data_IF_788492593677
#
_entry.id   IF_788492593677
#
_cell.length_a   1.000
_cell.length_b   1.000
_cell.length_c   1.000
_cell.angle_alpha   90.00
_cell.angle_beta   90.00
_cell.angle_gamma   90.00
#
_symmetry.space_group_name_H-M   'P 1'
#
loop_
_entity.id
_entity.type
_entity.pdbx_description
1 polymer ?
#
# COMPACT_ATOMS: atom_id res chain seq x y z
N UNK A 1 -47.30 -75.47 -39.15
CA UNK A 1 -47.66 -74.70 -37.97
C UNK A 1 -46.42 -73.16 -38.13
N UNK A 2 -46.93 -72.16 -38.11
CA UNK A 2 -46.13 -71.21 -38.41
C UNK A 2 -45.53 -70.59 -36.93
N UNK A 3 -43.96 -69.90 -36.54
CA UNK A 3 -43.53 -69.57 -35.70
C UNK A 3 -43.24 -68.12 -35.35
N UNK A 4 -43.79 -67.47 -34.78
CA UNK A 4 -43.95 -65.99 -34.94
C UNK A 4 -42.42 -65.40 -34.57
N UNK A 5 -41.55 -64.92 -35.59
CA UNK A 5 -40.27 -64.27 -35.06
C UNK A 5 -40.57 -62.54 -34.71
N UNK A 6 -40.16 -62.37 -33.28
CA UNK A 6 -40.74 -61.45 -33.09
C UNK A 6 -39.41 -60.06 -33.34
N UNK A 7 -40.36 -58.79 -33.97
CA UNK A 7 -39.24 -57.74 -34.24
C UNK A 7 -38.70 -57.34 -32.68
N UNK A 8 -37.59 -57.27 -32.21
CA UNK A 8 -37.18 -56.27 -31.42
C UNK A 8 -36.91 -55.22 -31.86
N UNK A 9 -38.07 -53.97 -31.05
CA UNK A 9 -37.89 -52.81 -31.65
C UNK A 9 -37.20 -52.17 -30.25
N UNK A 10 -35.57 -51.33 -31.07
CA UNK A 10 -34.87 -51.07 -30.42
C UNK A 10 -34.84 -49.68 -30.03
N UNK A 11 -35.08 -49.05 -28.78
CA UNK A 11 -35.80 -48.31 -28.66
C UNK A 11 -34.43 -46.97 -28.08
N UNK A 12 -34.34 -46.15 -29.44
CA UNK A 12 -33.18 -45.47 -29.13
C UNK A 12 -33.28 -43.93 -28.30
N UNK A 13 -32.49 -44.20 -26.94
CA UNK A 13 -32.45 -43.43 -25.65
C UNK A 13 -32.36 -42.05 -26.54
N UNK A 14 -32.44 -41.20 -26.05
CA UNK A 14 -32.78 -39.67 -26.91
C UNK A 14 -31.25 -39.26 -25.98
N UNK A 15 -30.22 -38.69 -26.99
CA UNK A 15 -29.28 -38.62 -26.46
C UNK A 15 -29.18 -37.43 -25.89
N UNK A 16 -28.76 -36.99 -24.77
CA UNK A 16 -27.86 -36.53 -23.61
C UNK A 16 -27.31 -35.04 -24.38
N UNK A 17 -28.06 -34.24 -25.50
CA UNK A 17 -27.22 -33.25 -25.90
C UNK A 17 -27.55 -31.87 -25.30
N UNK A 18 -26.59 -31.25 -25.26
CA UNK A 18 -25.84 -29.98 -25.24
C UNK A 18 -26.21 -29.02 -23.53
N UNK A 19 -25.25 -29.24 -22.56
CA UNK A 19 -24.72 -28.60 -21.19
C UNK A 19 -24.02 -27.69 -21.75
N UNK A 20 -23.57 -27.82 -22.43
CA UNK A 20 -21.89 -27.44 -22.79
C UNK A 20 -21.73 -25.96 -23.07
N UNK A 21 -22.17 -25.23 -23.73
CA UNK A 21 -22.69 -23.73 -24.32
C UNK A 21 -22.77 -22.69 -23.61
N UNK A 22 -23.08 -23.02 -21.94
CA UNK A 22 -23.09 -21.59 -21.27
C UNK A 22 -22.01 -21.37 -20.79
N UNK A 23 -21.28 -22.36 -20.33
CA UNK A 23 -19.48 -22.08 -19.73
C UNK A 23 -18.67 -21.28 -20.68
N UNK A 24 -18.88 -21.39 -21.89
CA UNK A 24 -17.76 -20.35 -22.79
C UNK A 24 -18.02 -18.92 -22.86
N UNK A 25 -19.28 -18.70 -22.49
CA UNK A 25 -19.59 -17.00 -22.54
C UNK A 25 -19.15 -16.35 -21.21
N UNK A 26 -19.50 -17.16 -19.95
CA UNK A 26 -18.79 -16.91 -18.70
C UNK A 26 -17.54 -16.58 -18.56
N UNK A 27 -16.61 -17.56 -19.14
CA UNK A 27 -15.26 -17.52 -19.33
C UNK A 27 -15.12 -15.78 -20.39
N UNK A 28 -15.41 -15.77 -21.34
CA UNK A 28 -15.03 -14.11 -22.45
C UNK A 28 -15.37 -13.00 -21.69
N UNK A 29 -16.64 -12.82 -20.71
CA UNK A 29 -16.81 -12.25 -19.77
C UNK A 29 -15.85 -11.64 -18.88
N UNK A 30 -15.66 -12.70 -17.61
CA UNK A 30 -14.47 -13.44 -17.13
C UNK A 30 -13.24 -12.31 -17.73
N UNK A 31 -12.80 -12.90 -19.28
CA UNK A 31 -11.52 -12.74 -19.42
C UNK A 31 -11.53 -11.07 -19.62
N UNK A 32 -12.75 -10.22 -19.89
CA UNK A 32 -12.82 -8.48 -20.17
C UNK A 32 -12.78 -7.97 -19.25
N UNK A 33 -13.40 -8.46 -18.29
CA UNK A 33 -13.08 -7.95 -16.92
C UNK A 33 -12.19 -8.03 -16.06
N UNK A 34 -11.45 -9.30 -16.09
CA UNK A 34 -10.42 -9.38 -15.42
C UNK A 34 -9.21 -8.26 -15.59
N UNK A 35 -8.59 -8.04 -16.77
CA UNK A 35 -7.78 -6.66 -16.39
C UNK A 35 -8.02 -5.25 -15.54
N UNK A 36 -9.58 -4.90 -15.75
CA UNK A 36 -10.00 -4.07 -14.92
C UNK A 36 -9.72 -4.34 -13.77
N UNK A 37 -10.13 -5.45 -13.67
CA UNK A 37 -10.72 -5.99 -11.45
C UNK A 37 -8.92 -5.61 -11.49
N UNK A 38 -7.87 -6.38 -11.75
CA UNK A 38 -6.39 -6.70 -11.67
C UNK A 38 -6.34 -5.50 -11.39
N UNK A 39 -6.13 -3.95 -12.14
CA UNK A 39 -5.74 -2.74 -12.06
C UNK A 39 -6.12 -2.29 -10.59
N UNK A 40 -8.01 -2.28 -10.71
CA UNK A 40 -8.56 -1.76 -9.11
C UNK A 40 -7.87 -2.63 -8.27
N UNK A 41 -7.41 -3.69 -8.22
CA UNK A 41 -7.03 -4.13 -7.05
C UNK A 41 -5.49 -3.89 -6.73
N UNK A 42 -4.48 -4.13 -7.20
CA UNK A 42 -3.04 -3.37 -7.25
C UNK A 42 -2.38 -2.01 -7.42
N UNK A 43 -3.69 -1.27 -8.36
CA UNK A 43 -3.62 -0.13 -8.10
C UNK A 43 -4.70 0.59 -6.41
N UNK A 44 -5.21 -0.15 -5.91
CA UNK A 44 -5.73 0.34 -4.58
C UNK A 44 -4.89 -0.37 -3.53
N UNK A 45 -4.30 -1.32 -3.72
CA UNK A 45 -2.82 -1.34 -2.50
C UNK A 45 -1.65 -0.96 -2.84
N UNK A 46 -1.14 -0.22 -4.20
CA UNK A 46 -0.11 0.71 -3.83
C UNK A 46 -0.73 2.07 -3.31
N UNK A 47 -1.87 2.54 -3.91
CA UNK A 47 -2.11 3.62 -3.97
C UNK A 47 -2.26 3.58 -1.98
N UNK A 48 -2.91 3.10 -1.11
CA UNK A 48 -3.06 2.68 0.16
C UNK A 48 -2.20 2.80 0.61
N UNK A 49 -1.07 2.05 0.40
CA UNK A 49 0.77 1.62 1.13
C UNK A 49 1.07 3.43 1.13
N UNK A 50 0.80 4.03 -0.71
CA UNK A 50 1.60 5.25 -0.71
C UNK A 50 0.68 6.29 0.67
N UNK A 51 -0.50 6.36 0.73
CA UNK A 51 -0.94 6.77 1.79
C UNK A 51 -0.79 6.33 3.43
N UNK A 52 -0.20 5.21 3.55
CA UNK A 52 0.01 4.74 4.84
C UNK A 52 1.61 5.60 5.13
N UNK A 53 2.48 5.59 3.95
CA UNK A 53 4.00 5.82 4.42
C UNK A 53 3.71 7.68 4.14
N UNK A 54 2.86 8.22 3.53
CA UNK A 54 2.92 10.00 3.74
C UNK A 54 2.03 10.26 5.11
N UNK A 55 1.08 9.16 6.07
CA UNK A 55 0.92 9.36 7.26
C UNK A 55 1.66 8.76 8.24
N UNK A 56 2.57 7.90 8.30
CA UNK A 56 3.77 7.43 8.85
C UNK A 56 4.99 8.21 9.40
N UNK A 57 5.09 8.90 8.06
CA UNK A 57 6.36 10.38 7.99
C UNK A 57 5.43 11.35 8.85
N UNK A 58 4.60 11.98 8.33
CA UNK A 58 3.94 12.54 8.94
C UNK A 58 3.65 12.83 10.35
N UNK A 59 3.64 11.72 10.92
CA UNK A 59 3.07 11.30 12.55
C UNK A 59 4.85 11.81 13.16
N UNK A 60 5.21 10.82 12.60
CA UNK A 60 6.72 10.99 13.33
C UNK A 60 7.31 12.19 12.79
N UNK A 61 7.08 13.19 11.92
CA UNK A 61 8.12 14.47 11.89
C UNK A 61 6.74 15.02 13.00
N UNK A 62 6.02 14.80 13.14
CA UNK A 62 5.07 15.65 14.37
C UNK A 62 5.87 15.08 15.81
N UNK A 63 6.00 14.27 16.30
CA UNK A 63 6.16 13.79 17.49
C UNK A 63 8.14 14.08 18.01
N UNK A 64 8.45 13.81 16.48
CA UNK A 64 10.01 14.07 16.87
C UNK A 64 10.29 16.09 16.90
N UNK A 65 9.59 16.72 15.99
CA UNK A 65 9.36 18.35 16.37
C UNK A 65 8.88 18.76 17.63
N UNK A 66 7.77 18.04 18.13
CA UNK A 66 7.10 17.93 19.41
C UNK A 66 8.23 17.81 20.65
N UNK A 67 8.89 16.70 20.57
CA UNK A 67 9.81 16.03 21.23
C UNK A 67 11.36 17.61 21.42
N UNK A 68 11.70 17.62 19.95
CA UNK A 68 12.41 19.12 20.10
C UNK A 68 12.32 20.25 20.69
N UNK A 69 10.60 20.79 20.55
CA UNK A 69 11.01 22.19 21.30
C UNK A 69 10.63 22.29 22.73
N UNK A 70 11.02 20.88 23.37
CA UNK A 70 11.28 20.70 24.83
C UNK A 70 12.28 20.94 25.64
N UNK A 71 12.20 21.77 26.91
CA UNK A 71 12.99 22.12 27.47
C UNK A 71 14.09 20.88 27.30
N UNK A 72 15.35 21.18 27.13
CA UNK A 72 16.76 20.21 27.78
C UNK A 72 16.89 19.00 26.59
N UNK A 73 16.03 19.04 25.26
CA UNK A 73 15.82 17.93 24.96
C UNK A 73 16.70 18.05 23.52
N UNK A 74 17.80 17.29 22.96
CA UNK A 74 18.17 17.04 21.44
C UNK A 74 18.00 16.75 20.15
N UNK A 75 18.13 17.17 19.14
CA UNK A 75 17.69 16.82 17.92
C UNK A 75 17.88 14.66 18.04
N UNK A 76 18.87 14.54 18.55
CA UNK A 76 19.16 13.01 19.10
C UNK A 76 18.06 12.48 19.69
N UNK A 77 17.29 12.91 20.52
CA UNK A 77 16.10 12.63 21.46
C UNK A 77 14.98 12.89 20.62
N UNK A 78 15.11 13.44 20.09
CA UNK A 78 14.05 13.93 18.74
C UNK A 78 13.92 12.86 17.39
N UNK A 79 14.98 12.97 17.09
CA UNK A 79 15.13 11.41 15.73
C UNK A 79 14.70 10.14 16.64
N UNK A 80 15.38 9.94 17.86
CA UNK A 80 15.09 8.78 18.02
C UNK A 80 13.58 8.28 18.62
N UNK A 81 12.84 9.69 19.06
CA UNK A 81 10.91 9.26 18.55
C UNK A 81 10.74 9.20 17.64
N UNK A 82 10.85 9.66 16.62
CA UNK A 82 10.95 9.66 15.14
C UNK A 82 10.80 8.09 14.50
N UNK A 83 12.02 7.86 14.95
CA UNK A 83 12.45 6.50 14.97
C UNK A 83 11.73 5.17 15.11
N UNK A 84 11.40 5.23 16.63
CA UNK A 84 10.51 4.80 17.01
C UNK A 84 9.09 4.36 16.37
N UNK A 85 9.02 5.27 16.09
CA UNK A 85 7.03 5.62 14.93
C UNK A 85 7.75 4.91 14.06
N UNK A 86 9.00 5.27 13.49
CA UNK A 86 8.73 4.87 11.70
C UNK A 86 9.04 3.24 11.76
N UNK A 87 9.94 2.70 13.12
CA UNK A 87 10.34 1.51 13.00
C UNK A 87 8.85 0.20 13.37
N UNK A 88 8.04 1.23 14.57
CA UNK A 88 6.48 0.35 14.34
C UNK A 88 6.08 -0.17 13.10
N UNK A 89 6.13 1.05 12.59
CA UNK A 89 5.45 0.95 11.35
C UNK A 89 5.76 0.43 10.07
N UNK A 90 7.27 0.06 10.26
CA UNK A 90 7.86 -1.04 9.16
C UNK A 90 8.22 0.08 8.22
N UNK A 91 8.68 1.16 8.53
CA UNK A 91 8.92 1.88 7.26
C UNK A 91 10.45 2.02 7.35
N UNK A 92 11.33 1.64 5.80
CA UNK A 92 12.48 1.96 5.77
C UNK A 92 12.92 2.62 4.63
N UNK A 93 14.66 3.09 4.67
CA UNK A 93 14.97 3.80 4.43
C UNK A 93 15.02 5.46 3.98
N UNK A 94 14.21 5.51 5.47
CA UNK A 94 13.92 6.89 5.86
C UNK A 94 15.32 7.95 6.44
N UNK A 95 15.07 8.95 6.17
CA UNK A 95 16.43 9.86 6.93
C UNK A 95 15.51 11.19 7.66
N UNK A 96 15.93 11.44 8.68
CA UNK A 96 15.80 12.75 9.42
C UNK A 96 16.61 13.16 9.60
N UNK A 97 16.16 14.43 9.32
CA UNK A 97 17.09 15.85 9.45
C UNK A 97 16.42 17.09 10.51
N UNK A 98 17.38 18.26 11.02
CA UNK A 98 16.89 19.48 11.29
C UNK A 98 17.51 20.65 10.73
N UNK A 99 16.78 21.13 9.57
CA UNK A 99 17.44 22.11 8.81
C UNK A 99 17.99 23.52 9.74
N UNK A 100 17.22 23.48 10.57
CA UNK A 100 17.30 25.23 11.52
C UNK A 100 18.23 24.49 12.45
N UNK A 101 19.42 23.41 12.27
CA UNK A 101 20.33 22.93 13.19
C UNK A 101 20.16 22.26 14.80
N UNK A 102 20.81 22.63 15.75
CA UNK A 102 20.46 22.30 16.92
C UNK A 102 19.11 22.77 17.96
N UNK A 103 17.94 21.96 18.45
CA UNK A 103 16.95 22.31 18.71
C UNK A 103 17.22 22.94 20.29
N UNK A 104 19.04 22.52 20.72
CA UNK A 104 19.17 22.80 22.43
C UNK A 104 19.61 24.47 21.88
N UNK A 105 20.10 24.93 20.90
CA UNK A 105 20.75 26.22 20.55
C UNK A 105 19.67 27.01 20.42
N UNK A 106 18.29 26.64 20.16
CA UNK A 106 16.95 27.19 19.56
C UNK A 106 16.84 28.41 20.80
N UNK A 107 16.96 29.84 20.59
CA UNK A 107 15.67 30.37 21.49
C UNK A 107 14.50 30.20 21.58
N UNK A 108 13.89 30.75 23.13
CA UNK A 108 12.36 30.72 23.06
C UNK A 108 11.84 31.26 21.92
N UNK A 109 10.70 30.71 21.54
CA UNK A 109 9.82 31.13 20.27
C UNK A 109 10.55 31.04 19.36
N UNK A 110 11.63 30.46 18.89
CA UNK A 110 12.27 30.50 17.50
C UNK A 110 11.87 28.81 17.01
N UNK A 111 11.53 28.63 15.65
CA UNK A 111 11.56 27.82 14.63
C UNK A 111 12.23 27.02 14.57
N UNK A 112 11.17 25.63 14.95
CA UNK A 112 12.15 24.52 15.39
C UNK A 112 11.54 23.57 13.88
N UNK A 113 12.24 22.92 13.20
CA UNK A 113 11.66 22.21 12.16
C UNK A 113 12.16 20.80 12.46
N UNK A 114 11.09 19.88 11.80
CA UNK A 114 11.91 18.66 11.47
C UNK A 114 11.61 17.74 10.16
N UNK A 115 12.28 17.73 9.13
CA UNK A 115 12.11 17.19 7.88
C UNK A 115 12.40 15.60 7.88
N UNK A 116 11.47 15.11 7.23
CA UNK A 116 11.26 13.20 7.63
C UNK A 116 11.19 12.79 6.22
N UNK A 117 11.78 12.58 5.81
CA UNK A 117 12.04 11.76 4.05
C UNK A 117 11.99 10.29 4.09
N UNK A 118 11.47 9.56 2.94
CA UNK A 118 11.65 8.29 2.94
C UNK A 118 11.45 7.51 1.25
N UNK A 119 11.84 6.50 0.44
CA UNK A 119 11.60 6.42 -0.88
C UNK A 119 10.28 5.67 -1.30
N UNK A 120 9.43 5.82 -1.94
CA UNK A 120 8.21 5.15 -2.01
C UNK A 120 8.63 3.95 -2.65
N UNK A 121 10.01 3.65 -3.68
CA UNK A 121 10.02 2.09 -3.92
C UNK A 121 10.19 0.98 -2.77
N UNK A 122 11.08 1.80 -1.89
CA UNK A 122 11.51 0.61 -1.17
C UNK A 122 10.32 0.35 0.50
N UNK A 123 9.53 1.26 0.48
CA UNK A 123 7.93 1.02 0.73
C UNK A 123 6.61 0.44 0.23
N UNK A 124 6.89 0.32 -1.05
CA UNK A 124 6.23 0.12 -2.02
C UNK A 124 6.03 -2.02 -1.95
N UNK A 125 4.77 -2.45 -1.99
CA UNK A 125 4.86 -3.82 -1.55
C UNK A 125 4.59 -4.63 -3.00
N UNK A 126 4.55 -3.78 -4.08
CA UNK A 126 4.22 -4.77 -5.20
C UNK A 126 5.06 -4.09 -6.41
N UNK A 127 4.38 -2.50 -6.47
CA UNK A 127 4.94 -1.77 -7.87
C UNK A 127 6.13 -1.11 -7.50
N UNK A 128 6.98 -1.71 -6.37
CA UNK A 128 8.20 -0.20 -6.17
C UNK A 128 9.23 -0.42 -7.36
N UNK A 129 9.31 -1.61 -8.24
CA UNK A 129 9.98 -1.81 -9.20
C UNK A 129 9.55 -1.09 -10.55
N UNK A 130 8.95 -0.87 -10.32
CA UNK A 130 7.56 -0.57 -11.78
C UNK A 130 7.39 0.69 -11.69
N UNK A 131 6.64 1.42 -10.68
CA UNK A 131 6.80 2.70 -10.68
C UNK A 131 7.48 3.75 -10.31
N UNK A 132 8.03 4.99 -10.57
CA UNK A 132 8.65 5.89 -10.56
C UNK A 132 9.04 6.05 -8.42
N UNK A 133 9.94 5.72 -8.27
CA UNK A 133 10.28 5.89 -7.25
C UNK A 133 10.50 7.41 -6.80
N UNK A 134 9.76 8.39 -5.95
CA UNK A 134 9.83 9.33 -5.38
C UNK A 134 10.25 9.18 -4.06
N UNK A 135 11.04 9.84 -3.73
CA UNK A 135 11.50 10.61 -2.04
C UNK A 135 9.99 11.45 -1.61
N UNK A 136 9.54 10.86 -0.37
CA UNK A 136 8.51 11.76 -0.10
C UNK A 136 9.19 12.45 1.69
N UNK A 137 8.89 13.31 1.00
CA UNK A 137 9.86 14.75 2.36
C UNK A 137 8.00 15.20 3.23
N UNK A 138 8.77 15.41 4.35
CA UNK A 138 7.29 15.55 5.26
C UNK A 138 8.15 16.66 6.35
N UNK A 139 7.75 18.09 6.59
CA UNK A 139 8.33 19.00 6.84
C UNK A 139 7.27 19.28 8.53
N UNK A 140 8.00 19.04 9.64
CA UNK A 140 6.84 19.93 10.55
C UNK A 140 7.63 20.96 11.17
N UNK A 141 6.93 21.70 11.51
CA UNK A 141 7.47 23.34 11.92
C UNK A 141 6.75 23.46 13.04
N UNK A 142 7.57 24.17 14.71
CA UNK A 142 6.99 24.37 15.78
C UNK A 142 7.43 25.31 16.30
N UNK A 143 6.81 26.00 17.46
CA UNK A 143 8.34 27.23 18.21
C UNK A 143 8.42 26.67 19.17
N UNK A 144 9.66 26.89 19.88
CA UNK A 144 10.36 26.14 20.87
C UNK A 144 9.71 26.86 22.58
N UNK A 145 9.56 26.08 22.95
CA UNK A 145 8.73 26.59 24.30
C UNK A 145 9.04 27.37 25.22
#
# INVERSE_FOLDING_TARGET
MPVPTSKRRNKSVPGRRHRRRRSGVATVEFAVCLPILILLVFGSIEASSMIFLKQSLNVAAYESTREAIRDGRSNADAAARAQAILDSRGIVGYRITFPNGESLDADRAAEVITSVTASSAENSPLLGRFLTNRQLTVNTVMLKQ
#
